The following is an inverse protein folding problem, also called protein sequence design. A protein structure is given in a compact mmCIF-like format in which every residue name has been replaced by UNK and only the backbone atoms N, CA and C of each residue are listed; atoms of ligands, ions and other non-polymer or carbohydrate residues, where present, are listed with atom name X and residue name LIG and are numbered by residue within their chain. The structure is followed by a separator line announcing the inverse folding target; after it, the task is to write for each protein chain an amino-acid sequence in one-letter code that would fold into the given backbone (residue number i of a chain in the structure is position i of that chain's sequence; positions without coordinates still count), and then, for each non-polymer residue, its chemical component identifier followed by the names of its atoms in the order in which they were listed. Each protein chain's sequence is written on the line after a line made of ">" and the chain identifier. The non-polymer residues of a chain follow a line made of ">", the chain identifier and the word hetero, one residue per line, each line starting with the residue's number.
data_IF_601284621999
#
_entry.id   IF_601284621999
#
_cell.length_a   1.000
_cell.length_b   1.000
_cell.length_c   1.000
_cell.angle_alpha   90.00
_cell.angle_beta   90.00
_cell.angle_gamma   90.00
#
_symmetry.space_group_name_H-M   'P 1'
#
loop_
_entity.id
_entity.type
_entity.pdbx_description
1 polymer ?
#
# COMPACT_ATOMS: atom_id res chain seq x y z
N UNK A 1 34.90 19.48 -3.82
CA UNK A 1 34.43 18.91 -2.69
C UNK A 1 32.97 20.29 -2.38
N UNK A 2 31.95 20.36 -2.93
CA UNK A 2 30.54 19.16 -2.37
C UNK A 2 29.65 20.54 -1.33
N UNK A 3 28.66 20.41 -2.09
CA UNK A 3 27.08 20.72 -1.73
C UNK A 3 26.29 20.95 -3.17
N UNK A 4 25.58 20.03 -3.03
CA UNK A 4 24.20 19.88 -3.55
C UNK A 4 23.36 18.67 -3.19
N UNK A 5 23.24 18.13 -1.85
CA UNK A 5 22.69 17.14 -1.20
C UNK A 5 21.86 17.65 -0.20
N UNK A 6 21.52 18.47 -0.62
CA UNK A 6 20.56 19.09 0.79
C UNK A 6 19.16 19.45 0.35
N UNK A 7 18.77 19.38 -0.95
CA UNK A 7 17.79 19.86 -1.33
C UNK A 7 16.87 18.62 -1.37
N UNK A 8 17.38 17.45 -2.06
CA UNK A 8 16.40 16.64 -2.40
C UNK A 8 16.33 15.62 -1.42
N UNK A 9 17.22 15.78 -0.07
CA UNK A 9 16.45 15.06 1.22
C UNK A 9 15.43 15.18 1.86
N UNK A 10 15.27 17.17 1.56
CA UNK A 10 14.13 18.03 2.05
C UNK A 10 12.59 17.62 1.48
N UNK A 11 13.18 17.48 0.35
CA UNK A 11 11.66 16.98 -1.03
C UNK A 11 11.47 15.63 -0.50
N UNK A 12 12.39 14.65 -0.16
CA UNK A 12 12.19 13.94 -0.15
C UNK A 12 11.58 13.44 1.01
N UNK A 13 11.59 14.31 2.43
CA UNK A 13 10.91 14.34 3.07
C UNK A 13 9.91 15.14 3.34
N UNK A 14 9.91 16.24 2.49
CA UNK A 14 7.99 16.63 2.27
C UNK A 14 7.52 15.34 1.85
N UNK A 15 7.51 14.88 0.75
CA UNK A 15 6.83 13.98 -0.38
C UNK A 15 7.10 12.84 1.33
N UNK A 16 8.07 12.42 1.68
CA UNK A 16 7.31 11.10 3.08
C UNK A 16 6.37 11.99 3.77
N UNK A 17 6.64 13.20 4.62
CA UNK A 17 5.27 13.56 5.15
C UNK A 17 4.35 14.14 4.49
N UNK A 18 4.07 14.18 3.57
CA UNK A 18 2.66 14.54 2.57
C UNK A 18 2.15 12.71 2.24
N UNK A 19 3.25 11.94 2.26
CA UNK A 19 2.44 10.67 1.89
C UNK A 19 2.20 10.13 3.10
N UNK A 20 2.59 10.25 4.11
CA UNK A 20 2.07 9.73 5.86
C UNK A 20 0.33 10.44 5.74
N UNK A 21 0.44 11.70 5.19
CA UNK A 21 -0.78 12.56 5.55
C UNK A 21 -1.72 12.13 4.13
N UNK A 22 -1.38 11.47 3.05
CA UNK A 22 -2.44 10.96 2.49
C UNK A 22 -2.38 9.45 2.53
N UNK A 23 -2.23 8.17 3.00
CA UNK A 23 -1.77 7.66 3.90
C UNK A 23 -2.74 7.70 5.16
N UNK A 24 -2.79 8.31 6.02
CA UNK A 24 -3.61 8.75 6.99
C UNK A 24 -5.16 9.13 6.38
N UNK A 25 -5.10 9.46 5.39
CA UNK A 25 -6.34 9.96 5.27
C UNK A 25 -7.47 9.12 4.40
N UNK A 26 -6.31 8.60 3.65
CA UNK A 26 -6.60 7.09 3.07
C UNK A 26 -7.24 5.97 4.10
N UNK A 27 -6.35 5.98 5.26
CA UNK A 27 -6.65 4.80 6.10
C UNK A 27 -7.36 5.30 7.10
N UNK A 28 -7.65 6.50 7.81
CA UNK A 28 -9.37 7.28 8.03
C UNK A 28 -10.42 6.37 7.72
N UNK A 29 -11.49 5.98 8.51
CA UNK A 29 -12.83 5.37 8.64
C UNK A 29 -13.66 6.38 7.55
N UNK A 30 -13.08 7.03 6.72
CA UNK A 30 -14.58 8.00 6.40
C UNK A 30 -14.43 7.12 4.97
N UNK A 31 -16.21 7.17 4.87
CA UNK A 31 -16.93 7.04 3.48
C UNK A 31 -16.55 7.29 2.36
N UNK A 32 -15.56 8.39 2.59
CA UNK A 32 -15.42 9.49 1.58
C UNK A 32 -13.47 9.23 0.93
N UNK A 33 -13.13 8.15 0.27
CA UNK A 33 -11.62 7.98 -0.37
C UNK A 33 -11.91 8.74 -1.34
N UNK A 34 -11.13 9.79 -1.13
CA UNK A 34 -10.86 11.11 -1.85
C UNK A 34 -10.26 10.20 -3.43
N UNK A 35 -11.04 10.78 -4.57
CA UNK A 35 -11.18 10.48 -5.54
C UNK A 35 -9.70 10.71 -6.01
N UNK A 36 -9.09 9.53 -6.43
CA UNK A 36 -7.46 9.76 -6.77
C UNK A 36 -6.78 10.64 -7.41
N UNK A 37 -7.80 11.21 -8.31
CA UNK A 37 -7.74 12.22 -9.78
C UNK A 37 -7.76 13.43 -9.11
N UNK A 38 -8.73 13.26 -8.17
CA UNK A 38 -8.75 14.96 -7.23
C UNK A 38 -7.51 15.49 -7.14
N UNK A 39 -6.72 14.37 -6.18
CA UNK A 39 -5.36 14.59 -5.17
C UNK A 39 -4.53 15.19 -6.20
N UNK A 40 -4.56 14.70 -7.43
CA UNK A 40 -3.49 14.80 -8.30
C UNK A 40 -3.95 16.16 -9.17
N UNK A 41 -5.26 16.43 -9.45
CA UNK A 41 -5.52 17.66 -10.05
C UNK A 41 -6.12 19.08 -9.44
N UNK A 42 -6.34 18.84 -8.30
CA UNK A 42 -6.67 19.79 -7.28
C UNK A 42 -5.93 20.01 -5.71
N UNK A 43 -5.12 18.74 -5.73
CA UNK A 43 -4.43 18.85 -4.43
C UNK A 43 -2.55 19.37 -4.39
N UNK A 44 -2.17 18.71 -3.56
CA UNK A 44 -0.93 19.10 -3.54
C UNK A 44 0.32 18.70 -4.59
N UNK A 45 -0.71 17.30 -4.93
CA UNK A 45 0.52 16.49 -6.32
C UNK A 45 0.54 17.42 -7.45
N UNK A 46 -0.22 18.48 -7.45
CA UNK A 46 0.09 19.18 -9.24
C UNK A 46 1.40 19.81 -9.14
N UNK A 47 2.13 20.22 -8.11
CA UNK A 47 3.24 20.34 -8.27
C UNK A 47 4.93 18.90 -8.79
N UNK A 48 3.98 17.93 -8.74
CA UNK A 48 5.04 16.97 -9.14
C UNK A 48 5.82 17.00 -10.62
N UNK A 49 7.13 16.83 -10.14
CA UNK A 49 7.90 16.52 -11.33
C UNK A 49 7.45 15.17 -12.02
N UNK A 50 7.91 14.56 -13.01
CA UNK A 50 8.30 13.28 -13.87
C UNK A 50 9.22 12.36 -13.19
N UNK A 51 10.15 13.07 -12.52
CA UNK A 51 10.75 12.50 -11.24
C UNK A 51 10.01 11.92 -10.22
N UNK A 52 9.77 12.70 -9.62
CA UNK A 52 8.60 12.26 -8.37
C UNK A 52 7.63 11.64 -8.86
N UNK A 53 6.80 11.80 -9.87
CA UNK A 53 5.85 10.32 -9.75
C UNK A 53 6.80 9.00 -10.05
N UNK A 54 7.32 8.87 -10.66
CA UNK A 54 8.10 7.85 -10.95
C UNK A 54 8.92 7.33 -9.97
N UNK A 55 9.66 8.31 -8.85
CA UNK A 55 9.89 7.79 -7.92
C UNK A 55 8.72 7.53 -6.56
N UNK A 56 7.59 7.99 -6.60
CA UNK A 56 5.80 7.48 -6.05
C UNK A 56 5.91 5.90 -6.72
N UNK A 57 5.75 5.82 -8.18
CA UNK A 57 5.40 4.65 -8.76
C UNK A 57 6.45 3.35 -8.12
N UNK A 58 7.46 3.84 -8.18
CA UNK A 58 8.66 2.44 -7.42
C UNK A 58 8.16 2.20 -6.23
N UNK A 59 8.19 2.93 -5.16
CA UNK A 59 7.77 2.91 -3.81
C UNK A 59 6.63 2.46 -2.98
N UNK A 60 5.60 2.91 -4.46
CA UNK A 60 4.12 1.91 -4.56
C UNK A 60 4.23 0.40 -5.13
N UNK A 61 5.06 0.34 -6.25
CA UNK A 61 5.19 -0.77 -6.31
C UNK A 61 6.06 -1.68 -5.32
N UNK A 62 7.03 -1.24 -4.56
CA UNK A 62 7.61 -2.22 -3.59
C UNK A 62 6.52 -2.59 -2.50
N UNK A 63 5.81 -1.13 -1.83
CA UNK A 63 4.47 -1.37 -1.34
C UNK A 63 3.88 -2.63 -1.59
N UNK A 64 3.04 -2.47 -2.74
CA UNK A 64 2.51 -3.74 -3.40
C UNK A 64 3.10 -5.18 -3.09
N UNK A 65 4.42 -4.99 -3.28
CA UNK A 65 5.16 -6.45 -3.32
C UNK A 65 4.99 -6.70 -2.02
N UNK A 66 5.23 -6.13 -0.76
CA UNK A 66 5.47 -6.36 0.75
C UNK A 66 4.14 -6.92 1.29
N UNK A 67 3.01 -5.84 0.71
CA UNK A 67 1.32 -6.64 1.49
C UNK A 67 1.74 -8.03 0.87
N UNK A 68 1.97 -8.02 -0.49
CA UNK A 68 1.85 -9.87 -1.27
C UNK A 68 2.35 -10.64 -0.91
N UNK A 69 3.86 -9.96 -0.08
CA UNK A 69 4.29 -11.19 0.42
C UNK A 69 3.79 -11.64 2.33
N UNK A 70 3.00 -10.58 2.72
CA UNK A 70 2.28 -10.58 3.82
C UNK A 70 1.47 -11.62 3.73
N UNK A 71 0.60 -11.69 2.43
CA UNK A 71 -0.58 -12.15 2.55
C UNK A 71 -0.05 -13.40 2.43
N UNK A 72 0.86 -13.72 1.34
CA UNK A 72 1.57 -15.08 1.55
C UNK A 72 2.21 -15.59 2.58
N UNK A 73 2.75 -14.95 3.73
CA UNK A 73 2.29 -15.15 4.58
C UNK A 73 2.14 -15.59 5.75
N UNK A 74 0.68 -15.02 5.97
CA UNK A 74 -0.65 -15.23 6.36
C UNK A 74 -1.36 -16.64 5.96
N UNK A 75 -1.26 -16.84 4.71
CA UNK A 75 -2.00 -17.91 4.38
C UNK A 75 -1.30 -19.19 4.32
N UNK A 76 0.30 -19.22 4.84
CA UNK A 76 0.94 -20.01 4.95
C UNK A 76 0.44 -20.32 6.84
N UNK A 77 0.41 -19.48 7.77
CA UNK A 77 0.05 -19.35 8.91
C UNK A 77 -1.31 -20.10 9.15
N UNK A 78 -2.12 -19.84 8.41
CA UNK A 78 -3.82 -20.51 8.11
C UNK A 78 -3.56 -21.63 7.65
N UNK A 79 -3.08 -22.38 6.83
CA UNK A 79 -2.47 -23.80 6.62
C UNK A 79 -1.85 -24.38 7.69
N UNK A 80 -1.32 -23.63 8.48
CA UNK A 80 -0.24 -24.37 9.97
C UNK A 80 -1.66 -24.58 10.68
N UNK A 81 -2.60 -23.37 11.26
CA UNK A 81 -2.75 -23.41 12.60
C UNK A 81 -4.31 -24.09 11.57
N UNK A 82 -4.91 -24.34 10.73
CA UNK A 82 -5.77 -25.55 10.18
C UNK A 82 -5.28 -26.64 10.37
N UNK A 83 -4.23 -27.34 9.86
CA UNK A 83 -3.09 -28.47 10.05
C UNK A 83 -3.57 -28.94 11.65
N UNK A 84 -3.15 -27.72 12.64
CA UNK A 84 -2.92 -27.95 14.27
C UNK A 84 -4.63 -28.59 14.63
N UNK A 85 -5.44 -27.53 13.93
CA UNK A 85 -6.93 -27.83 14.45
C UNK A 85 -7.50 -29.64 14.25
N UNK A 86 -7.29 -29.25 13.10
CA UNK A 86 -7.36 -31.10 12.83
C UNK A 86 -6.98 -31.96 13.30
N UNK A 87 -5.54 -31.77 13.80
CA UNK A 87 -5.01 -32.80 14.36
C UNK A 87 -5.55 -32.59 16.53
N UNK A 88 -5.48 -31.55 16.89
CA UNK A 88 -6.74 -31.61 17.86
C UNK A 88 -7.70 -32.05 18.03
N UNK A 89 -8.37 -32.11 16.83
CA UNK A 89 -10.27 -32.65 16.80
C UNK A 89 -9.93 -33.93 17.16
N UNK A 90 -9.04 -34.75 16.66
CA UNK A 90 -8.90 -35.85 16.22
C UNK A 90 -8.16 -37.09 17.51
N UNK A 91 -7.29 -35.88 18.33
CA UNK A 91 -7.12 -36.40 19.38
C UNK A 91 -8.05 -36.16 20.74
N UNK A 92 -9.20 -35.43 20.42
CA UNK A 92 -10.16 -34.85 21.76
C UNK A 92 -9.75 -33.67 22.33
N UNK A 93 -8.07 -32.80 21.68
CA UNK A 93 -7.48 -31.67 22.36
C UNK A 93 -8.51 -30.04 22.20
N UNK A 94 -8.21 -29.48 23.35
CA UNK A 94 -8.84 -27.80 23.26
C UNK A 94 -8.48 -27.40 21.93
N UNK A 95 -9.87 -26.80 20.87
CA UNK A 95 -9.33 -26.15 20.26
C UNK A 95 -9.68 -24.69 20.01
N UNK A 96 -10.60 -24.32 20.94
CA UNK A 96 -10.97 -22.81 20.93
C UNK A 96 -9.92 -22.00 20.48
N UNK A 97 -8.61 -21.83 20.95
CA UNK A 97 -7.53 -20.50 20.99
C UNK A 97 -7.38 -21.23 19.21
N UNK A 98 -6.84 -21.98 18.89
CA UNK A 98 -6.74 -22.50 17.23
C UNK A 98 -7.60 -22.09 16.45
N UNK A 99 -9.44 -22.03 16.96
CA UNK A 99 -10.21 -21.57 15.90
C UNK A 99 -10.27 -20.23 15.88
N UNK A 100 -10.19 -19.28 17.38
CA UNK A 100 -10.07 -17.69 16.99
C UNK A 100 -8.79 -17.24 16.16
N UNK A 101 -7.65 -17.91 16.81
CA UNK A 101 -6.41 -17.59 15.97
C UNK A 101 -6.54 -17.62 14.78
N UNK A 102 -6.83 -18.67 13.75
CA UNK A 102 -7.82 -18.57 12.59
C UNK A 102 -8.79 -17.42 12.05
N UNK A 103 -9.88 -16.89 12.28
CA UNK A 103 -10.25 -16.01 12.16
C UNK A 103 -9.56 -14.76 12.35
N UNK A 104 -8.70 -14.46 13.23
CA UNK A 104 -7.68 -13.27 13.52
C UNK A 104 -7.15 -13.14 12.12
N UNK A 105 -6.56 -14.14 11.73
CA UNK A 105 -5.60 -14.30 10.24
C UNK A 105 -6.26 -14.46 9.58
N UNK A 106 -7.69 -14.67 9.25
CA UNK A 106 -8.60 -14.17 7.90
C UNK A 106 -8.71 -12.71 8.01
N UNK A 107 -9.22 -12.14 9.68
CA UNK A 107 -9.83 -10.67 9.88
C UNK A 107 -8.43 -9.57 9.09
N UNK A 108 -7.02 -10.16 9.22
CA UNK A 108 -5.83 -9.78 9.18
C UNK A 108 -5.58 -9.59 7.53
N UNK A 109 -6.06 -10.80 6.83
CA UNK A 109 -5.70 -11.07 5.53
C UNK A 109 -6.52 -10.60 4.91
N UNK A 110 -7.99 -10.17 5.11
CA UNK A 110 -9.16 -8.89 4.47
C UNK A 110 -8.54 -7.47 4.61
N UNK A 111 -8.05 -7.04 5.74
CA UNK A 111 -7.60 -5.73 5.77
C UNK A 111 -6.12 -5.41 4.77
N UNK A 112 -5.18 -6.51 4.80
CA UNK A 112 -4.41 -6.49 4.07
C UNK A 112 -4.71 -6.52 2.62
N UNK A 113 -5.92 -7.24 2.35
CA UNK A 113 -6.43 -7.49 0.77
C UNK A 113 -7.12 -5.99 0.64
N UNK A 114 -7.78 -5.13 1.25
CA UNK A 114 -8.54 -4.04 0.95
C UNK A 114 -7.61 -2.74 0.90
N UNK A 115 -6.19 -2.83 1.58
CA UNK A 115 -5.00 -2.30 1.96
C UNK A 115 -4.18 -2.30 0.39
N UNK A 116 -4.28 -3.33 -0.71
CA UNK A 116 -3.36 -4.00 -1.78
C UNK A 116 -4.68 -3.47 -2.65
N UNK A 117 -5.78 -3.57 -2.58
CA UNK A 117 -6.66 -2.82 -3.68
C UNK A 117 -6.68 -1.61 -3.62
N UNK A 118 -6.88 -0.62 -2.61
CA UNK A 118 -6.36 0.65 -2.90
C UNK A 118 -5.25 1.38 -3.20
N UNK A 119 -4.14 0.17 -2.94
CA UNK A 119 -2.59 0.44 -3.46
C UNK A 119 -2.51 0.60 -5.21
N UNK A 120 -3.36 -0.55 -5.40
CA UNK A 120 -3.19 -0.87 -7.20
C UNK A 120 -4.36 0.00 -7.32
N UNK A 121 -5.43 0.76 -6.87
CA UNK A 121 -5.61 1.89 -7.60
C UNK A 121 -5.22 2.93 -7.96
N UNK A 122 -4.29 3.40 -6.69
CA UNK A 122 -3.40 4.45 -6.46
C UNK A 122 -2.26 4.32 -7.95
N UNK A 123 -1.55 3.22 -7.84
CA UNK A 123 -0.95 2.89 -8.52
C UNK A 123 -1.09 3.43 -10.23
N UNK A 124 -2.37 2.65 -10.41
CA UNK A 124 -3.00 2.94 -11.88
C UNK A 124 -3.23 4.79 -11.95
N UNK A 125 -3.63 5.39 -11.43
CA UNK A 125 -3.60 6.90 -10.89
C UNK A 125 -2.49 7.44 -11.26
N UNK A 126 -1.26 7.08 -10.72
CA UNK A 126 0.08 7.54 -11.04
C UNK A 126 0.84 7.65 -12.02
N UNK A 127 0.48 6.10 -12.85
CA UNK A 127 1.19 5.82 -13.86
C UNK A 127 -0.04 6.71 -15.38
N UNK A 128 -1.41 6.69 -14.94
CA UNK A 128 -2.32 7.67 -16.05
C UNK A 128 -0.93 9.27 -16.08
N UNK A 129 -1.23 9.72 -14.90
CA UNK A 129 -0.06 10.54 -14.57
C UNK A 129 0.73 10.94 -15.27
N UNK A 130 2.10 9.66 -14.96
CA UNK A 130 2.90 9.52 -15.51
C UNK A 130 2.98 9.70 -16.94
N UNK A 131 2.03 9.40 -17.57
CA UNK A 131 1.90 8.60 -19.58
C UNK A 131 1.78 10.49 -19.92
N UNK A 132 0.61 10.80 -19.41
CA UNK A 132 0.20 12.29 -19.23
C UNK A 132 1.08 13.23 -19.47
N UNK A 133 2.28 13.28 -18.70
CA UNK A 133 3.42 14.14 -18.33
C UNK A 133 4.56 13.85 -19.42
N UNK A 134 4.69 12.66 -19.71
CA UNK A 134 5.56 12.21 -20.69
C UNK A 134 4.78 12.65 -22.21
N UNK A 135 3.52 12.78 -22.64
CA UNK A 135 2.89 13.31 -23.44
C UNK A 135 3.00 14.50 -23.78
N UNK A 136 2.71 15.38 -22.67
CA UNK A 136 2.99 16.70 -22.98
C UNK A 136 4.47 17.34 -23.18
N UNK A 137 5.49 16.43 -22.90
CA UNK A 137 7.02 16.52 -22.89
C UNK A 137 7.58 16.18 -24.42
N UNK A 138 6.62 15.38 -24.67
CA UNK A 138 6.84 14.78 -26.52
C UNK A 138 6.25 15.96 -27.41
N UNK A 139 5.09 16.79 -27.43
CA UNK A 139 4.20 17.25 -28.25
C UNK A 139 4.60 18.64 -27.96
N UNK A 140 5.75 18.85 -26.97
CA UNK A 140 6.02 20.70 -26.45
C UNK A 140 7.60 20.77 -27.06
#
# INVERSE_FOLDING_TARGET
>A
MNNDDGHSSSLVQTLKNEWSLLWESIAGEGDETPNAREVFEQGPLKILSLEDIRHLTLELSQGRKRLNQRLESLGKEIEWNSAKLESLRLVGGEDTDTVQKIHELNDQGQRISQELAKLDQILRTTREQEDSLRGQLTTA
#
